data_IF_100810591171
#
_entry.id   IF_100810591171
#
_cell.length_a   1.000
_cell.length_b   1.000
_cell.length_c   1.000
_cell.angle_alpha   90.00
_cell.angle_beta   90.00
_cell.angle_gamma   90.00
#
_symmetry.space_group_name_H-M   'P 1'
#
loop_
_entity.id
_entity.type
_entity.pdbx_description
1 polymer ?
#
# COMPACT_ATOMS: atom_id res chain seq x y z
N UNK A 1 -0.45 26.39 0.89
CA UNK A 1 -0.13 25.75 0.55
C UNK A 1 1.05 24.72 1.53
N UNK A 2 1.04 23.68 2.28
CA UNK A 2 2.01 23.20 2.82
C UNK A 2 3.41 22.93 1.94
N UNK A 3 4.03 22.71 2.77
CA UNK A 3 5.16 22.16 1.99
C UNK A 3 5.38 20.49 1.24
N UNK A 4 4.48 19.52 1.67
CA UNK A 4 4.68 18.46 1.50
C UNK A 4 3.48 18.68 0.07
N UNK A 5 2.62 19.56 -0.20
CA UNK A 5 1.42 19.12 -1.40
C UNK A 5 2.56 19.96 -2.64
N UNK A 6 3.53 21.24 -1.76
CA UNK A 6 4.23 21.67 -2.93
C UNK A 6 4.97 20.49 -3.51
N UNK A 7 5.84 19.36 -3.16
CA UNK A 7 6.43 18.61 -3.27
C UNK A 7 5.57 17.77 -4.10
N UNK A 8 4.52 17.04 -3.51
CA UNK A 8 3.31 16.54 -4.40
C UNK A 8 3.21 16.89 -5.40
N UNK A 9 2.89 18.06 -5.94
CA UNK A 9 2.74 18.88 -6.95
C UNK A 9 3.84 19.07 -8.22
N UNK A 10 4.33 19.36 -7.74
CA UNK A 10 6.22 19.12 -7.93
C UNK A 10 6.68 17.88 -8.45
N UNK A 11 6.49 16.94 -8.13
CA UNK A 11 6.77 15.42 -8.46
C UNK A 11 5.65 15.20 -8.71
N UNK A 12 4.37 14.92 -9.29
CA UNK A 12 3.57 15.08 -10.26
C UNK A 12 3.60 15.62 -11.48
N UNK A 13 3.90 16.68 -11.98
CA UNK A 13 4.52 17.34 -12.99
C UNK A 13 6.02 17.03 -13.72
N UNK A 14 6.73 16.91 -13.00
CA UNK A 14 7.99 16.50 -13.56
C UNK A 14 8.74 14.95 -13.05
N UNK A 15 7.72 14.03 -12.64
CA UNK A 15 8.21 13.15 -11.67
C UNK A 15 9.73 12.77 -11.06
N UNK A 16 10.75 13.96 -10.77
CA UNK A 16 12.13 14.17 -10.50
C UNK A 16 12.09 13.15 -8.99
N UNK A 17 12.51 12.47 -8.74
CA UNK A 17 12.47 11.52 -7.77
C UNK A 17 13.65 12.65 -6.68
N UNK A 18 14.40 13.53 -7.24
CA UNK A 18 15.25 13.98 -5.99
C UNK A 18 14.51 14.75 -5.29
N UNK A 19 13.53 14.84 -5.77
CA UNK A 19 12.15 15.44 -4.42
C UNK A 19 11.62 14.78 -2.95
N UNK A 20 12.30 13.72 -3.76
CA UNK A 20 11.55 12.73 -2.52
C UNK A 20 13.15 12.24 -1.66
N UNK A 21 14.25 12.19 -2.08
CA UNK A 21 15.39 12.56 -1.11
C UNK A 21 15.19 12.13 0.83
N UNK A 22 14.58 13.10 0.94
CA UNK A 22 14.14 13.59 2.30
C UNK A 22 12.64 12.35 3.07
N UNK A 23 12.13 11.44 2.34
CA UNK A 23 10.86 10.64 2.04
C UNK A 23 11.32 8.90 2.19
N UNK A 24 13.15 8.53 1.50
CA UNK A 24 13.65 7.35 1.32
C UNK A 24 13.68 6.76 2.49
N UNK A 25 13.04 5.74 2.73
CA UNK A 25 13.61 4.57 3.66
C UNK A 25 14.59 4.58 3.74
N UNK A 26 15.23 5.01 5.51
CA UNK A 26 16.95 5.21 5.88
C UNK A 26 16.59 4.84 7.15
N UNK A 27 17.89 3.69 7.05
CA UNK A 27 17.74 2.65 8.30
C UNK A 27 18.76 3.90 9.41
N UNK A 28 18.64 3.59 10.27
CA UNK A 28 19.45 4.47 11.51
C UNK A 28 20.75 4.01 11.81
N UNK A 29 20.81 2.77 11.38
CA UNK A 29 22.43 2.27 11.85
C UNK A 29 22.73 1.41 13.11
N UNK A 30 21.27 1.61 13.94
CA UNK A 30 21.30 0.66 15.64
C UNK A 30 20.85 -0.80 14.81
N UNK A 31 21.03 -1.63 15.67
CA UNK A 31 20.52 -3.36 15.48
C UNK A 31 20.19 -3.74 16.60
N UNK A 32 20.17 -3.04 18.06
CA UNK A 32 19.55 -3.15 19.59
C UNK A 32 17.74 -3.55 18.98
N UNK A 33 17.20 -4.35 19.12
CA UNK A 33 15.90 -4.36 19.84
C UNK A 33 15.29 -2.95 20.23
N UNK A 34 14.59 -2.69 19.19
CA UNK A 34 13.71 -0.75 19.87
C UNK A 34 14.61 0.11 19.55
N UNK A 35 15.72 -0.22 18.94
CA UNK A 35 16.61 0.83 18.16
C UNK A 35 16.65 0.83 17.01
N UNK A 36 16.10 0.01 16.24
CA UNK A 36 16.05 0.03 14.76
C UNK A 36 14.88 0.99 14.28
N UNK A 37 14.93 2.02 13.57
CA UNK A 37 14.30 3.13 13.09
C UNK A 37 14.49 3.18 11.59
N UNK A 38 13.66 3.73 11.16
CA UNK A 38 13.91 5.02 9.82
C UNK A 38 13.68 6.58 9.76
N UNK A 39 14.98 6.86 9.82
CA UNK A 39 15.60 8.13 10.06
C UNK A 39 13.91 9.36 9.09
N UNK A 40 13.73 8.83 7.95
CA UNK A 40 12.79 9.37 7.46
C UNK A 40 11.33 9.45 7.48
N UNK A 41 10.83 8.04 8.44
CA UNK A 41 9.54 7.41 8.71
C UNK A 41 8.61 8.79 9.04
N UNK A 42 8.92 9.40 10.09
CA UNK A 42 7.71 10.94 10.09
C UNK A 42 7.82 11.53 8.83
N UNK A 43 8.54 12.37 8.26
CA UNK A 43 8.47 12.72 7.18
C UNK A 43 7.47 11.98 6.00
N UNK A 44 8.00 11.14 5.02
CA UNK A 44 7.10 10.21 4.88
C UNK A 44 5.82 10.12 4.98
N UNK A 45 5.47 9.64 6.35
CA UNK A 45 3.87 9.48 7.17
C UNK A 45 3.25 10.94 6.63
N UNK A 46 3.82 11.78 7.34
CA UNK A 46 3.31 13.22 6.90
C UNK A 46 2.79 13.79 5.02
N UNK A 47 3.46 12.91 4.49
CA UNK A 47 3.86 13.52 2.80
C UNK A 47 2.58 12.34 2.62
N UNK A 48 2.55 10.78 2.95
CA UNK A 48 1.38 10.29 2.90
C UNK A 48 -0.14 10.46 3.19
N UNK A 49 0.56 11.45 4.51
CA UNK A 49 -1.09 11.61 4.94
C UNK A 49 -1.77 12.88 4.16
N UNK A 50 -0.76 13.97 4.06
CA UNK A 50 -1.13 15.07 2.92
C UNK A 50 -1.73 14.04 1.69
N UNK A 51 -0.89 13.43 0.97
CA UNK A 51 -1.49 12.61 -0.20
C UNK A 51 -2.98 12.24 -0.44
N UNK A 52 -3.08 11.51 0.84
CA UNK A 52 -4.14 10.93 1.71
C UNK A 52 -5.42 12.08 1.17
N UNK A 53 -5.09 13.15 1.62
CA UNK A 53 -6.09 13.96 2.12
C UNK A 53 -7.04 14.67 0.59
N UNK A 54 -6.03 14.23 -0.81
CA UNK A 54 -6.41 14.59 -1.92
C UNK A 54 -5.38 14.36 -2.83
N UNK A 55 -6.11 12.75 -3.64
CA UNK A 55 -5.10 11.98 -3.93
C UNK A 55 -5.98 11.81 -5.69
N UNK A 56 -5.21 11.85 -6.49
CA UNK A 56 -5.85 11.12 -7.79
C UNK A 56 -5.35 9.96 -8.57
N UNK A 57 -6.31 9.65 -10.01
CA UNK A 57 -4.78 8.34 -10.85
C UNK A 57 -3.64 9.05 -10.97
N UNK A 58 -3.47 10.00 -11.25
CA UNK A 58 -2.10 11.19 -11.71
C UNK A 58 -0.91 10.80 -10.55
N UNK A 59 -1.57 11.04 -9.30
CA UNK A 59 -0.59 10.44 -8.38
C UNK A 59 -0.10 9.23 -8.46
N UNK A 60 -0.87 7.82 -9.09
CA UNK A 60 0.08 6.96 -9.31
C UNK A 60 1.31 6.47 -8.64
N UNK A 61 2.27 6.97 -9.69
CA UNK A 61 3.52 6.92 -9.83
C UNK A 61 4.39 7.60 -8.33
N UNK A 62 3.88 8.33 -7.73
CA UNK A 62 4.37 8.50 -6.41
C UNK A 62 3.63 7.82 -5.05
N UNK A 63 2.60 7.27 -5.42
CA UNK A 63 2.06 6.27 -4.28
C UNK A 63 2.58 4.95 -4.55
N UNK A 64 2.99 4.67 -6.10
CA UNK A 64 3.83 3.28 -5.69
C UNK A 64 5.02 3.49 -5.38
N UNK A 65 5.65 4.53 -5.59
CA UNK A 65 6.89 5.03 -4.84
C UNK A 65 7.25 5.14 -3.42
N UNK A 66 5.81 5.38 -2.54
CA UNK A 66 5.65 5.68 -1.25
C UNK A 66 5.51 3.97 -0.70
N UNK A 67 4.60 3.46 -1.31
CA UNK A 67 4.18 2.02 -0.83
C UNK A 67 5.75 1.05 -1.17
N UNK A 68 6.82 1.41 -2.19
CA UNK A 68 7.60 0.76 -1.77
C UNK A 68 9.02 1.15 -0.78
N UNK A 69 8.83 2.46 -0.87
CA UNK A 69 10.03 2.66 0.62
C UNK A 69 9.35 2.02 1.80
N UNK A 70 7.83 2.28 1.98
CA UNK A 70 7.13 1.38 3.17
C UNK A 70 7.67 0.05 3.35
N UNK A 71 7.30 -0.64 2.41
CA UNK A 71 8.15 -2.10 2.86
C UNK A 71 9.14 -2.68 2.93
N UNK A 72 10.05 -1.80 2.49
CA UNK A 72 11.63 -1.67 2.88
C UNK A 72 11.73 -1.29 4.54
N UNK A 73 10.54 -0.57 4.93
CA UNK A 73 11.18 -0.08 6.46
C UNK A 73 10.03 -1.29 7.37
N UNK A 74 9.78 -2.27 6.87
CA UNK A 74 8.98 -3.59 7.50
C UNK A 74 10.50 -3.89 8.23
N UNK A 75 11.75 -3.82 8.07
CA UNK A 75 12.61 -4.50 8.84
C UNK A 75 13.44 -3.47 9.72
N UNK A 76 12.77 -2.19 9.99
CA UNK A 76 13.30 -1.68 11.26
C UNK A 76 11.48 -0.83 12.22
N UNK A 77 10.61 -1.70 12.06
CA UNK A 77 9.56 -2.22 13.39
C UNK A 77 8.60 -0.74 12.78
N UNK A 78 8.71 -0.04 11.46
CA UNK A 78 7.80 0.92 10.99
C UNK A 78 6.31 0.35 11.22
N UNK A 79 5.47 1.44 11.65
CA UNK A 79 3.86 0.89 11.34
C UNK A 79 3.37 0.59 10.57
N UNK A 80 2.31 -0.65 9.97
CA UNK A 80 1.99 -0.86 8.67
C UNK A 80 0.94 -0.08 8.26
N UNK A 81 0.36 0.71 8.62
CA UNK A 81 -0.74 1.82 8.83
C UNK A 81 -0.58 2.73 7.76
N UNK A 82 0.72 3.33 7.10
CA UNK A 82 1.11 3.90 6.26
C UNK A 82 1.30 3.11 4.85
N UNK A 83 1.62 1.77 5.29
CA UNK A 83 1.31 0.44 3.91
C UNK A 83 0.20 0.43 3.43
N UNK A 84 -1.21 0.25 4.38
CA UNK A 84 -2.12 0.36 4.20
C UNK A 84 -2.67 1.41 3.60
N UNK A 85 -2.63 3.00 3.92
CA UNK A 85 -2.93 3.94 3.63
C UNK A 85 -2.50 3.88 2.08
N UNK A 86 -1.51 3.17 1.47
CA UNK A 86 -0.38 3.37 -0.03
C UNK A 86 -1.68 2.66 -0.48
N UNK A 87 -1.23 1.29 0.38
CA UNK A 87 -2.38 0.26 -0.79
C UNK A 87 -3.57 0.45 -1.50
N UNK A 88 -4.21 1.05 -0.18
CA UNK A 88 -5.51 1.43 -0.27
C UNK A 88 -5.80 2.68 -1.64
N UNK A 89 -4.81 3.71 -1.78
CA UNK A 89 -4.75 4.66 -2.34
C UNK A 89 -4.75 4.14 -4.23
N UNK A 90 -3.51 3.17 -4.29
CA UNK A 90 -3.03 2.63 -5.26
C UNK A 90 -4.46 1.79 -6.02
N UNK A 91 -5.22 0.90 -4.71
CA UNK A 91 -6.30 0.40 -5.42
C UNK A 91 -7.31 0.91 -5.55
N UNK A 92 -7.48 2.14 -5.45
CA UNK A 92 -9.19 2.86 -5.74
C UNK A 92 -8.56 3.26 -7.36
N UNK A 93 -7.33 3.73 -7.66
CA UNK A 93 -6.83 4.27 -8.93
C UNK A 93 -5.67 2.90 -9.98
N UNK A 94 -5.97 1.44 -9.42
CA UNK A 94 -5.25 0.86 -9.60
C UNK A 94 -5.65 0.42 -11.31
N UNK A 95 -4.88 -0.56 -11.90
CA UNK A 95 -4.82 -1.07 -13.60
C UNK A 95 -4.74 -2.61 -12.88
N UNK A 96 -4.77 -3.21 -13.71
CA UNK A 96 -5.15 -4.67 -12.97
C UNK A 96 -3.61 -5.41 -13.31
N UNK A 97 -2.59 -5.05 -13.61
CA UNK A 97 -1.34 -5.37 -13.42
C UNK A 97 -0.95 -4.55 -11.69
N UNK A 98 -1.54 -3.42 -11.57
CA UNK A 98 -1.10 -3.33 -9.84
C UNK A 98 -1.38 -3.94 -8.96
N UNK A 99 -2.50 -5.14 -9.50
CA UNK A 99 -2.43 -6.24 -8.39
C UNK A 99 -1.10 -6.89 -7.41
N UNK A 100 -0.05 -6.61 -8.31
CA UNK A 100 1.30 -7.53 -7.99
C UNK A 100 1.96 -6.39 -6.84
N UNK A 101 1.57 -4.85 -6.89
CA UNK A 101 2.24 -4.14 -5.73
C UNK A 101 1.33 -4.77 -4.38
N UNK A 102 -0.03 -4.81 -4.52
CA UNK A 102 -1.22 -4.81 -3.92
C UNK A 102 -0.89 -6.15 -3.11
N UNK A 103 -0.32 -7.28 -3.87
CA UNK A 103 -0.05 -8.49 -3.59
C UNK A 103 0.70 -8.75 -2.50
N UNK A 104 1.95 -7.95 -2.75
CA UNK A 104 3.25 -7.58 -2.51
C UNK A 104 2.83 -6.59 -0.49
N UNK A 105 2.19 -5.62 -0.99
CA UNK A 105 1.63 -4.88 0.04
C UNK A 105 0.96 -5.50 1.52
N UNK A 106 0.89 -6.56 0.96
CA UNK A 106 -0.26 -7.42 1.69
C UNK A 106 0.23 -8.60 2.54
N UNK A 107 1.54 -9.55 1.57
CA UNK A 107 2.13 -10.69 1.94
C UNK A 107 3.51 -10.22 1.63
N UNK A 108 4.15 -9.50 1.50
CA UNK A 108 5.51 -9.17 1.79
C UNK A 108 6.22 -8.78 2.75
N UNK A 109 5.21 -8.47 3.59
CA UNK A 109 6.24 -7.72 4.58
C UNK A 109 5.72 -8.03 6.22
N UNK A 110 5.46 -9.15 6.10
CA UNK A 110 5.62 -10.44 7.57
C UNK A 110 3.96 -10.27 8.32
N UNK A 111 4.39 -10.76 9.37
CA UNK A 111 2.69 -11.23 9.71
C UNK A 111 2.19 -10.72 9.86
N UNK A 112 2.73 -8.88 10.44
CA UNK A 112 1.55 -7.81 10.63
C UNK A 112 1.09 -7.22 9.48
N UNK A 113 1.75 -7.21 8.48
CA UNK A 113 1.09 -6.60 7.27
C UNK A 113 -0.09 -7.91 6.21
N UNK A 114 0.40 -8.99 6.94
CA UNK A 114 -0.47 -9.72 6.30
C UNK A 114 -1.96 -10.08 7.31
N UNK A 115 -1.79 -9.70 8.65
CA UNK A 115 -3.35 -8.88 9.29
C UNK A 115 -4.08 -7.82 9.36
N UNK A 116 -2.78 -6.87 9.41
CA UNK A 116 -3.69 -5.53 9.23
C UNK A 116 -4.04 -5.20 7.58
N UNK A 117 -3.26 -5.91 6.47
CA UNK A 117 -3.91 -5.03 5.26
C UNK A 117 -4.93 -5.78 4.64
N UNK A 118 -6.17 -5.80 4.34
CA UNK A 118 -7.10 -6.21 4.10
C UNK A 118 -7.47 -7.56 2.69
N UNK A 119 -7.88 -8.59 2.72
CA UNK A 119 -7.05 -9.17 1.52
C UNK A 119 -8.30 -8.75 0.27
N UNK A 120 -8.82 -7.79 0.67
CA UNK A 120 -9.98 -7.19 -0.69
C UNK A 120 -9.18 -6.77 -1.61
N UNK A 121 -7.95 -5.87 -1.35
CA UNK A 121 -7.08 -5.42 -2.19
C UNK A 121 -6.42 -6.23 -3.03
N UNK A 122 -6.44 -7.67 -3.14
CA UNK A 122 -5.53 -8.62 -3.40
C UNK A 122 -6.87 -9.43 -4.51
N UNK A 123 -8.43 -9.13 -4.44
CA UNK A 123 -9.38 -9.21 -5.00
C UNK A 123 -9.11 -8.47 -6.66
N UNK A 124 -8.42 -7.55 -6.49
CA UNK A 124 -8.62 -6.42 -7.66
C UNK A 124 -9.68 -5.40 -7.92
N UNK A 125 -9.67 -5.33 -9.43
CA UNK A 125 -10.88 -4.34 -9.86
C UNK A 125 -12.28 -5.53 -9.51
N UNK A 126 -12.18 -6.50 -10.34
CA UNK A 126 -13.04 -7.68 -10.35
C UNK A 126 -12.54 -8.88 -10.06
N UNK A 127 -13.01 -9.99 -8.97
CA UNK A 127 -12.44 -11.30 -8.72
C UNK A 127 -12.06 -11.94 -10.23
N UNK A 128 -12.93 -12.38 -10.81
CA UNK A 128 -12.98 -13.32 -12.06
C UNK A 128 -12.00 -12.66 -12.89
N UNK A 129 -12.08 -11.05 -13.21
CA UNK A 129 -11.21 -10.48 -13.80
C UNK A 129 -9.90 -10.53 -13.65
N UNK A 130 -9.37 -10.46 -12.59
CA UNK A 130 -8.55 -10.65 -12.02
C UNK A 130 -7.69 -11.78 -11.86
N UNK A 131 -8.31 -13.26 -11.81
CA UNK A 131 -7.83 -14.33 -11.62
C UNK A 131 -7.94 -14.43 -13.39
N UNK A 132 -8.66 -14.23 -14.30
CA UNK A 132 -8.54 -14.31 -15.33
C UNK A 132 -7.48 -13.52 -16.29
N UNK A 133 -7.14 -12.59 -15.55
CA UNK A 133 -5.73 -11.95 -15.80
C UNK A 133 -4.06 -12.76 -15.72
N UNK A 134 -4.54 -13.07 -14.38
CA UNK A 134 -3.27 -13.81 -13.87
C UNK A 134 -3.67 -14.97 -14.52
N UNK A 135 -4.19 -16.21 -14.83
CA UNK A 135 -4.19 -17.38 -16.04
C UNK A 135 -3.23 -17.16 -17.21
N UNK A 136 -4.25 -15.64 -18.10
CA UNK A 136 -3.55 -15.20 -19.20
C UNK A 136 -1.79 -14.41 -19.03
N UNK A 137 -1.43 -14.18 -18.09
CA UNK A 137 -0.42 -13.12 -18.00
C UNK A 137 0.55 -14.26 -17.72
N UNK A 138 1.62 -14.61 -18.51
CA UNK A 138 3.08 -15.11 -19.45
C UNK A 138 4.25 -14.68 -18.55
N UNK A 139 4.55 -13.60 -18.19
CA UNK A 139 5.67 -13.01 -17.58
C UNK A 139 5.98 -13.40 -16.17
N UNK A 140 4.88 -13.48 -15.48
CA UNK A 140 4.94 -13.61 -13.83
C UNK A 140 4.92 -14.98 -13.54
N UNK A 141 4.61 -16.44 -13.75
CA UNK A 141 4.14 -17.11 -14.08
C UNK A 141 3.98 -17.90 -12.28
N UNK A 142 5.10 -18.36 -11.89
CA UNK A 142 5.03 -18.42 -10.61
C UNK A 142 4.49 -17.77 -9.51
N UNK A 143 4.34 -16.28 -9.82
CA UNK A 143 3.66 -15.35 -8.99
C UNK A 143 1.97 -15.11 -8.71
N UNK A 144 1.95 -15.04 -10.15
CA UNK A 144 0.31 -15.43 -10.83
C UNK A 144 0.13 -16.36 -10.26
N UNK A 145 0.43 -17.90 -10.06
CA UNK A 145 -0.06 -18.88 -9.62
C UNK A 145 -0.24 -18.65 -7.80
N UNK A 146 0.63 -18.38 -7.32
CA UNK A 146 0.90 -18.13 -5.72
C UNK A 146 -0.76 -16.67 -5.57
N UNK A 147 -0.71 -16.11 -6.06
CA UNK A 147 -1.88 -15.12 -6.06
C UNK A 147 -2.98 -15.82 -6.27
N UNK A 148 -3.12 -15.99 -7.42
CA UNK A 148 -4.69 -17.48 -7.53
C UNK A 148 -4.52 -18.21 -7.14
N UNK A 149 -3.83 -19.18 -6.11
CA UNK A 149 -4.00 -20.32 -5.23
C UNK A 149 -4.54 -19.33 -3.58
N UNK A 150 -3.83 -17.97 -3.73
CA UNK A 150 -4.51 -17.04 -2.64
C UNK A 150 -5.46 -16.57 -2.59
N UNK A 151 -6.16 -16.39 -3.07
CA UNK A 151 -7.77 -15.79 -3.59
C UNK A 151 -8.54 -17.34 -3.79
N UNK A 152 -8.40 -17.99 -4.21
CA UNK A 152 -9.25 -19.96 -4.32
C UNK A 152 -9.18 -19.72 -3.25
N UNK A 153 -7.75 -19.99 -2.34
CA UNK A 153 -7.88 -20.50 -1.00
C UNK A 153 -8.89 -19.40 0.18
N UNK A 154 -8.98 -18.06 0.12
CA UNK A 154 -9.92 -17.29 0.76
C UNK A 154 -11.49 -17.73 0.14
N UNK A 155 -11.69 -18.02 -1.20
CA UNK A 155 -12.61 -18.22 -1.43
C UNK A 155 -13.77 -19.36 -1.12
N UNK A 156 -12.34 -20.26 -0.79
CA UNK A 156 -12.94 -21.86 -0.43
C UNK A 156 -13.61 -21.66 1.04
N UNK A 157 -13.40 -20.54 1.74
CA UNK A 157 -13.91 -20.50 3.49
C UNK A 157 -15.73 -19.98 2.91
N UNK A 158 -16.68 -20.77 3.25
CA UNK A 158 -18.04 -21.09 3.25
C UNK A 158 -18.63 -19.67 3.95
N UNK A 159 -17.68 -19.39 4.84
CA UNK A 159 -18.51 -18.66 6.06
C UNK A 159 -18.01 -17.31 5.92
N UNK A 160 -16.60 -17.13 4.83
CA UNK A 160 -16.16 -15.54 4.82
C UNK A 160 -17.37 -14.56 3.73
N UNK A 161 -17.30 -13.53 4.27
CA UNK A 161 -17.87 -12.30 3.30
C UNK A 161 -17.26 -11.16 3.27
N UNK A 162 -16.18 -11.36 1.68
CA UNK A 162 -15.89 -10.76 1.18
C UNK A 162 -16.44 -9.40 0.44
N UNK A 163 -16.15 -7.77 0.84
CA UNK A 163 -16.34 -6.68 0.14
C UNK A 163 -16.76 -6.97 -0.92
N UNK A 164 -17.43 -6.29 -2.05
CA UNK A 164 -17.30 -5.78 -3.63
C UNK A 164 -16.19 -4.73 -3.70
N UNK A 165 -15.61 -4.26 -4.56
CA UNK A 165 -14.70 -3.26 -4.46
C UNK A 165 -15.51 -1.90 -4.12
N UNK A 166 -16.20 -1.89 -4.35
CA UNK A 166 -17.25 -0.45 -4.28
C UNK A 166 -17.33 -0.72 -3.04
N UNK A 167 -18.45 -1.85 -1.96
CA UNK A 167 -17.70 -1.44 -0.60
C UNK A 167 -17.25 -1.40 -0.34
N UNK A 168 -16.07 -1.99 -0.09
CA UNK A 168 -14.18 -1.91 0.15
C UNK A 168 -13.89 -0.70 0.15
N UNK A 169 -14.38 0.39 -0.49
CA UNK A 169 -14.03 1.59 -0.87
C UNK A 169 -14.70 2.48 0.14
N UNK A 170 -15.65 2.75 -0.11
CA UNK A 170 -16.55 3.40 1.23
C UNK A 170 -16.06 3.10 2.57
N UNK A 171 -16.22 1.26 3.02
CA UNK A 171 -16.11 0.91 4.47
C UNK A 171 -14.46 1.52 4.40
N UNK A 172 -12.95 1.73 3.63
CA UNK A 172 -11.87 2.45 3.89
C UNK A 172 -12.20 3.53 4.18
N UNK A 173 -13.11 4.05 3.40
CA UNK A 173 -12.68 6.26 3.15
C UNK A 173 -13.82 6.26 4.39
N UNK A 174 -14.81 5.37 5.07
CA UNK A 174 -15.30 6.42 6.07
C UNK A 174 -15.33 5.61 7.52
N UNK A 175 -14.43 4.25 7.65
CA UNK A 175 -14.65 3.79 8.89
C UNK A 175 -12.73 3.53 8.87
N UNK A 176 -12.44 2.59 7.66
CA UNK A 176 -10.60 2.14 8.35
C UNK A 176 -10.05 3.35 8.44
N UNK A 177 -9.90 4.47 7.47
CA UNK A 177 -9.12 5.45 7.45
C UNK A 177 -8.86 6.60 8.79
N UNK A 178 -10.16 6.26 9.60
CA UNK A 178 -10.42 7.29 10.72
C UNK A 178 -9.85 6.25 11.61
N UNK A 179 -9.53 5.27 12.04
CA UNK A 179 -9.16 4.54 13.05
C UNK A 179 -7.61 4.44 12.65
N UNK A 180 -6.70 4.19 11.51
CA UNK A 180 -5.50 4.34 11.26
C UNK A 180 -5.02 6.03 11.27
N UNK A 181 -5.70 7.29 10.94
CA UNK A 181 -5.14 8.04 11.38
C UNK A 181 -5.07 8.35 12.80
N UNK A 182 -5.73 8.10 13.22
CA UNK A 182 -6.08 8.14 15.18
C UNK A 182 -4.74 7.57 15.54
N UNK A 183 -4.64 5.72 14.86
CA UNK A 183 -3.60 5.33 14.96
C UNK A 183 -2.16 5.97 15.01
N UNK A 184 -1.76 6.74 13.77
CA UNK A 184 -0.74 7.50 13.02
C UNK A 184 -0.82 8.87 14.22
N UNK A 185 -1.40 9.38 14.75
CA UNK A 185 -1.19 10.24 15.58
C UNK A 185 -1.21 10.11 17.04
N UNK A 186 -1.08 8.88 17.07
CA UNK A 186 -0.53 8.55 18.57
C UNK A 186 1.11 7.67 18.52
N UNK A 187 1.30 7.75 17.33
CA UNK A 187 3.12 7.34 17.11
C UNK A 187 3.93 8.64 16.16
#
# INVERSE_FOLDING_TARGET
>A
MNNYRKIINEFKSGKNESLLVGFKCTHNGKEGYGESDDKNYSNRKNLILELYSNYSADDKPLIKWLLKEELKGFQFDIPVYTTDLCAFMLFKHMKTEDIYDLYEAKFGAGSDHEGYIDIELVFGLHRDETKAFLRNEKTRIELNTEILETIEWYESNPNAKFKSREEYIIYFETVKADNIKSDLEEY
#
